data_IF_446054090437
#
_entry.id   IF_446054090437
#
_cell.length_a   1.000
_cell.length_b   1.000
_cell.length_c   1.000
_cell.angle_alpha   90.00
_cell.angle_beta   90.00
_cell.angle_gamma   90.00
#
_symmetry.space_group_name_H-M   'P 1'
#
loop_
_entity.id
_entity.type
_entity.pdbx_description
1 polymer ?
#
# COMPACT_ATOMS: atom_id res chain seq x y z
N UNK A 1 5.73 -31.50 35.98
CA UNK A 1 6.62 -30.75 35.15
C UNK A 1 6.02 -30.65 34.14
N UNK A 2 5.44 -29.40 34.00
CA UNK A 2 4.51 -29.17 32.60
C UNK A 2 5.58 -28.66 31.46
N UNK A 3 5.64 -28.95 30.18
CA UNK A 3 6.35 -28.98 29.28
C UNK A 3 5.95 -27.36 29.41
N UNK A 4 7.28 -26.90 28.68
CA UNK A 4 6.77 -25.22 28.13
C UNK A 4 6.60 -24.94 26.47
N UNK A 5 5.75 -24.85 26.43
CA UNK A 5 4.92 -24.38 25.23
C UNK A 5 6.08 -23.64 24.25
N UNK A 6 6.02 -24.55 22.73
CA UNK A 6 6.92 -24.25 22.05
C UNK A 6 6.06 -23.50 21.11
N UNK A 7 7.15 -22.46 20.67
CA UNK A 7 6.54 -21.47 20.18
C UNK A 7 6.04 -21.74 19.04
N UNK A 8 4.85 -21.45 18.13
CA UNK A 8 4.25 -22.14 17.08
C UNK A 8 5.45 -21.85 15.67
N UNK A 9 5.63 -23.04 14.71
CA UNK A 9 6.86 -22.28 13.86
C UNK A 9 6.42 -21.04 13.12
N UNK A 10 7.42 -20.41 12.76
CA UNK A 10 7.59 -19.10 12.16
C UNK A 10 6.09 -18.91 10.84
N UNK A 11 5.89 -20.21 9.89
CA UNK A 11 5.03 -20.50 9.31
C UNK A 11 3.62 -19.99 9.63
N UNK A 12 3.46 -20.06 10.43
CA UNK A 12 1.83 -19.56 11.15
C UNK A 12 1.36 -18.37 11.24
N UNK A 13 2.19 -17.38 11.54
CA UNK A 13 2.39 -15.44 11.99
C UNK A 13 0.96 -14.94 11.37
N UNK A 14 1.49 -15.05 10.11
CA UNK A 14 0.87 -13.96 9.46
C UNK A 14 -0.23 -14.59 8.00
N UNK A 15 -0.53 -15.89 8.16
CA UNK A 15 -1.23 -16.39 7.54
C UNK A 15 -2.62 -16.19 6.86
N UNK A 16 -3.24 -15.59 8.03
CA UNK A 16 -5.08 -15.45 7.93
C UNK A 16 -5.48 -14.05 7.68
N UNK A 17 -3.59 -12.95 7.71
CA UNK A 17 -4.09 -12.06 7.34
C UNK A 17 -3.43 -11.71 5.75
N UNK A 18 -1.74 -12.18 5.09
CA UNK A 18 -1.70 -11.99 4.05
C UNK A 18 -1.20 -12.86 3.54
N UNK A 19 -1.37 -13.59 1.93
CA UNK A 19 -0.30 -14.37 1.27
C UNK A 19 1.22 -14.18 1.45
N UNK A 20 1.38 -13.07 0.99
CA UNK A 20 3.07 -12.53 0.89
C UNK A 20 3.80 -12.48 2.32
N UNK A 21 4.46 -13.78 2.48
CA UNK A 21 4.96 -14.19 3.89
C UNK A 21 6.56 -13.24 4.33
N UNK A 22 6.82 -13.92 3.30
CA UNK A 22 8.62 -12.98 3.25
C UNK A 22 8.39 -11.59 3.51
N UNK A 23 7.33 -10.75 2.54
CA UNK A 23 7.07 -9.78 2.29
C UNK A 23 7.15 -9.17 4.03
N UNK A 24 6.00 -9.54 4.73
CA UNK A 24 5.35 -9.48 5.62
C UNK A 24 6.85 -9.60 7.20
N UNK A 25 7.66 -10.63 7.14
CA UNK A 25 8.73 -10.76 7.53
C UNK A 25 9.23 -9.63 7.78
N UNK A 26 9.86 -9.14 6.47
CA UNK A 26 11.09 -8.18 6.28
C UNK A 26 10.18 -7.00 6.70
N UNK A 27 8.98 -6.48 6.42
CA UNK A 27 8.40 -5.40 6.76
C UNK A 27 8.15 -5.67 8.58
N UNK A 28 8.14 -6.35 9.01
CA UNK A 28 7.82 -6.75 10.62
C UNK A 28 9.50 -6.62 11.00
N UNK A 29 10.37 -6.50 10.85
CA UNK A 29 11.69 -6.84 10.94
C UNK A 29 12.28 -5.18 11.03
N UNK A 30 11.44 -4.34 9.81
CA UNK A 30 11.69 -2.61 9.68
C UNK A 30 11.05 -2.27 10.44
N UNK A 31 9.57 -2.39 10.80
CA UNK A 31 8.68 -2.30 12.07
C UNK A 31 8.88 -1.88 13.55
N UNK A 32 9.90 -3.29 13.75
CA UNK A 32 10.37 -3.20 15.05
C UNK A 32 11.49 -2.41 15.57
N UNK A 33 12.25 -1.66 14.45
CA UNK A 33 13.31 -0.82 14.70
C UNK A 33 12.89 0.28 14.59
N UNK A 34 11.67 0.82 13.26
CA UNK A 34 11.58 2.23 13.29
C UNK A 34 11.44 3.12 13.80
N UNK A 35 11.78 4.49 13.73
CA UNK A 35 10.65 5.42 14.89
C UNK A 35 9.22 5.89 13.99
N UNK A 36 8.72 6.53 14.56
CA UNK A 36 7.80 7.48 14.07
C UNK A 36 7.77 8.72 14.06
N UNK A 37 7.38 9.27 13.38
CA UNK A 37 6.80 10.63 12.64
C UNK A 37 5.70 11.14 12.86
N UNK A 38 5.58 11.43 14.42
CA UNK A 38 4.23 11.56 15.12
C UNK A 38 4.07 13.18 14.84
N UNK A 39 4.58 13.85 14.16
CA UNK A 39 4.11 15.35 13.63
C UNK A 39 3.60 15.17 12.31
N UNK A 40 4.39 14.47 11.61
CA UNK A 40 3.96 14.13 9.78
C UNK A 40 2.33 13.23 9.96
N UNK A 41 2.44 12.41 11.02
CA UNK A 41 0.96 11.51 11.18
C UNK A 41 -0.13 12.11 11.76
N UNK A 42 0.46 13.52 12.47
CA UNK A 42 -0.58 14.05 13.35
C UNK A 42 -1.65 14.95 12.31
N UNK A 43 -0.89 15.45 10.99
CA UNK A 43 -1.14 16.45 10.07
C UNK A 43 -2.89 16.30 9.21
N UNK A 44 -3.58 16.61 9.28
CA UNK A 44 -4.89 16.64 8.91
C UNK A 44 -5.30 15.52 7.92
N UNK A 45 -5.59 14.52 7.79
CA UNK A 45 -5.56 13.81 6.05
C UNK A 45 -7.35 12.90 6.22
N UNK A 46 -7.75 13.04 5.19
CA UNK A 46 -8.94 12.31 4.61
C UNK A 46 -8.67 11.14 3.99
N UNK A 47 -9.63 9.83 4.30
CA UNK A 47 -9.96 8.87 3.21
C UNK A 47 -10.06 9.23 2.30
N UNK A 48 -9.95 8.81 1.32
CA UNK A 48 -9.67 9.06 -0.59
C UNK A 48 -11.50 8.27 -0.61
N UNK A 49 -12.56 8.85 -1.19
CA UNK A 49 -13.49 8.35 -1.79
C UNK A 49 -13.56 7.92 -2.96
N UNK A 50 -13.71 6.46 -3.36
CA UNK A 50 -13.34 5.43 -4.80
C UNK A 50 -14.67 6.57 -5.64
N UNK A 51 -15.50 6.26 -5.07
CA UNK A 51 -16.44 7.03 -6.27
C UNK A 51 -15.99 8.81 -6.99
N UNK A 52 -14.92 9.29 -6.46
CA UNK A 52 -14.24 11.04 -6.46
C UNK A 52 -12.95 10.19 -7.36
N UNK A 53 -11.83 9.67 -6.68
CA UNK A 53 -10.85 9.10 -6.30
C UNK A 53 -10.55 8.34 -7.98
N UNK A 54 -11.39 7.65 -8.15
CA UNK A 54 -11.04 6.23 -9.20
C UNK A 54 -10.17 5.31 -9.50
N UNK A 55 -10.01 5.62 -7.83
CA UNK A 55 -8.17 4.45 -7.92
C UNK A 55 -7.13 5.33 -8.25
N UNK A 56 -6.72 6.79 -8.38
CA UNK A 56 -6.00 7.21 -8.13
C UNK A 56 -4.13 6.69 -8.18
N UNK A 57 -4.54 6.37 -6.98
CA UNK A 57 -3.08 5.45 -7.07
C UNK A 57 -2.74 4.17 -7.41
N UNK A 58 -3.61 3.75 -8.12
CA UNK A 58 -3.49 2.85 -9.08
C UNK A 58 -2.82 3.29 -10.58
N UNK A 59 -2.25 4.55 -10.89
CA UNK A 59 -2.30 5.24 -11.71
C UNK A 59 -1.37 4.25 -12.61
N UNK A 60 -0.45 4.30 -12.53
CA UNK A 60 1.13 3.39 -12.90
C UNK A 60 1.33 1.61 -12.40
N UNK A 61 0.15 1.26 -11.54
CA UNK A 61 0.69 -0.43 -10.92
C UNK A 61 1.72 -0.26 -9.92
N UNK A 62 1.94 -0.83 -9.25
CA UNK A 62 2.78 -0.90 -8.29
C UNK A 62 4.35 -1.90 -8.83
N UNK A 63 5.38 -1.36 -8.19
CA UNK A 63 6.76 -2.31 -8.47
C UNK A 63 6.09 -3.59 -7.08
N UNK A 64 6.86 -4.93 -6.85
CA UNK A 64 6.78 -6.18 -6.22
C UNK A 64 7.38 -6.31 -6.47
N UNK A 65 7.87 -7.23 -4.84
CA UNK A 65 8.76 -7.56 -4.36
C UNK A 65 8.76 -9.28 -5.12
N UNK A 66 10.17 -9.89 -4.53
CA UNK A 66 9.99 -11.60 -4.95
C UNK A 66 8.72 -12.47 -5.05
N UNK A 67 8.72 -12.13 -3.38
CA UNK A 67 7.54 -12.71 -2.54
C UNK A 67 6.24 -12.61 -3.04
N UNK A 68 6.33 -11.36 -3.37
CA UNK A 68 4.56 -10.71 -4.30
C UNK A 68 4.60 -11.17 -5.99
N UNK A 69 5.40 -11.11 -6.31
CA UNK A 69 5.18 -11.86 -7.39
C UNK A 69 5.39 -13.33 -7.59
N UNK A 70 5.75 -14.16 -6.88
CA UNK A 70 5.77 -15.39 -7.02
C UNK A 70 3.90 -16.03 -6.03
N UNK A 71 3.65 -14.67 -5.25
CA UNK A 71 2.07 -15.36 -4.57
C UNK A 71 1.27 -15.04 -5.54
N UNK A 72 1.36 -13.63 -6.83
CA UNK A 72 0.24 -13.09 -7.69
C UNK A 72 0.41 -14.34 -8.71
N UNK A 73 1.80 -14.82 -9.41
CA UNK A 73 1.52 -15.47 -10.48
C UNK A 73 1.01 -16.81 -10.00
N UNK A 74 1.39 -17.71 -8.77
CA UNK A 74 0.19 -18.34 -8.66
C UNK A 74 -0.76 -18.14 -8.35
N UNK A 75 -1.20 -17.54 -7.76
CA UNK A 75 -2.54 -16.77 -7.63
C UNK A 75 -3.31 -16.23 -8.68
N UNK A 76 -2.26 -16.10 -9.62
CA UNK A 76 -3.13 -16.06 -11.42
C UNK A 76 -3.34 -17.02 -12.48
N UNK A 77 -2.27 -17.98 -12.01
CA UNK A 77 -2.01 -19.74 -12.62
C UNK A 77 -3.34 -20.35 -12.15
N UNK A 78 -4.03 -20.03 -10.89
CA UNK A 78 -4.91 -21.28 -10.33
C UNK A 78 -6.87 -20.24 -10.30
N UNK A 79 -6.48 -19.16 -10.19
CA UNK A 79 -7.82 -18.27 -10.34
C UNK A 79 -7.82 -16.91 -11.35
N UNK A 80 -7.36 -16.67 -12.25
CA UNK A 80 -6.97 -15.67 -13.31
C UNK A 80 -8.80 -15.42 -13.81
N UNK A 81 -9.53 -16.47 -13.92
CA UNK A 81 -10.52 -16.66 -14.83
C UNK A 81 -11.81 -15.92 -13.78
N UNK A 82 -11.32 -16.38 -12.60
CA UNK A 82 -12.46 -15.48 -11.42
C UNK A 82 -12.21 -14.29 -11.12
N UNK A 83 -10.85 -14.17 -11.19
CA UNK A 83 -10.30 -12.45 -11.24
C UNK A 83 -10.96 -11.55 -12.36
N UNK A 84 -11.03 -12.18 -13.65
CA UNK A 84 -11.68 -11.78 -14.62
C UNK A 84 -12.97 -11.69 -14.64
N UNK A 85 -13.76 -12.41 -14.14
CA UNK A 85 -15.08 -12.39 -13.80
C UNK A 85 -15.56 -11.71 -12.74
N UNK A 86 -14.56 -10.46 -12.50
CA UNK A 86 -15.15 -9.67 -11.02
C UNK A 86 -15.03 -8.00 -12.10
N UNK A 87 -14.30 -8.04 -13.19
CA UNK A 87 -14.46 -7.49 -14.57
C UNK A 87 -12.96 -6.63 -14.89
N UNK A 88 -12.00 -7.47 -14.43
CA UNK A 88 -10.81 -7.01 -14.21
C UNK A 88 -10.16 -7.78 -15.71
N UNK A 89 -10.51 -7.57 -16.87
CA UNK A 89 -9.33 -8.45 -17.96
C UNK A 89 -8.03 -8.47 -17.62
N UNK A 90 -7.58 -8.94 -17.84
CA UNK A 90 -5.96 -9.47 -17.05
C UNK A 90 -5.03 -9.69 -18.89
N UNK A 91 -4.17 -8.92 -19.12
CA UNK A 91 -3.22 -8.98 -19.92
C UNK A 91 -2.90 -10.46 -20.43
N UNK A 92 -2.33 -11.28 -21.09
CA UNK A 92 -1.72 -12.41 -21.26
C UNK A 92 -0.44 -11.91 -19.90
N UNK A 93 0.66 -11.08 -19.73
CA UNK A 93 1.22 -10.68 -18.89
C UNK A 93 0.40 -9.53 -17.57
N UNK A 94 0.08 -10.14 -16.53
CA UNK A 94 -0.34 -9.49 -15.44
C UNK A 94 0.87 -8.57 -15.12
N UNK A 95 1.80 -9.19 -14.85
CA UNK A 95 3.05 -8.98 -14.18
C UNK A 95 4.13 -8.65 -14.75
N UNK A 96 4.66 -7.21 -15.12
CA UNK A 96 5.65 -7.29 -16.30
C UNK A 96 6.81 -6.51 -15.50
N UNK A 97 8.35 -6.14 -16.11
CA UNK A 97 9.23 -5.92 -15.72
C UNK A 97 9.29 -4.23 -16.19
N UNK A 98 9.23 -3.15 -14.80
CA UNK A 98 9.51 -1.57 -15.00
C UNK A 98 10.22 -1.21 -14.61
N UNK A 99 10.79 0.08 -15.43
CA UNK A 99 11.65 1.08 -15.11
C UNK A 99 11.00 2.67 -14.79
N UNK A 100 11.73 3.18 -13.26
CA UNK A 100 10.97 4.29 -13.18
C UNK A 100 12.07 5.23 -12.82
N UNK A 101 12.39 6.05 -13.74
CA UNK A 101 13.64 6.95 -13.60
C UNK A 101 14.79 6.43 -13.33
N UNK A 102 15.06 5.29 -13.67
CA UNK A 102 16.94 4.47 -12.63
C UNK A 102 16.70 4.56 -11.46
N UNK A 103 15.36 5.21 -10.62
CA UNK A 103 15.70 4.77 -9.26
C UNK A 103 15.06 3.48 -8.94
N UNK A 104 14.00 3.04 -9.93
CA UNK A 104 13.37 1.87 -9.29
C UNK A 104 13.47 0.49 -10.67
N UNK A 105 13.40 -0.46 -10.65
CA UNK A 105 14.03 -0.95 -11.79
C UNK A 105 13.36 -2.75 -11.22
N UNK A 106 12.58 -3.29 -12.00
CA UNK A 106 11.62 -4.92 -11.61
C UNK A 106 10.59 -4.87 -11.70
N UNK A 107 10.17 -6.03 -11.33
CA UNK A 107 8.87 -6.83 -11.30
C UNK A 107 7.61 -5.56 -11.17
N UNK A 108 6.78 -5.65 -11.68
CA UNK A 108 5.79 -4.48 -11.48
C UNK A 108 4.19 -4.82 -12.38
N UNK A 109 3.06 -4.53 -11.41
CA UNK A 109 1.80 -4.89 -12.17
C UNK A 109 1.46 -4.13 -13.17
N UNK A 110 1.59 -5.01 -14.26
CA UNK A 110 0.57 -4.09 -15.98
C UNK A 110 0.01 -3.22 -15.19
N UNK A 111 -0.22 -2.05 -16.63
CA UNK A 111 -0.90 -1.09 -16.81
C UNK A 111 -1.47 -1.21 -18.03
N UNK A 112 -2.61 -0.67 -18.07
CA UNK A 112 -3.88 -0.52 -19.20
C UNK A 112 -4.20 1.19 -19.46
N UNK A 113 -4.42 1.40 -20.79
CA UNK A 113 -4.90 2.89 -20.87
C UNK A 113 -6.01 2.36 -20.40
N UNK A 114 -6.38 4.19 -19.77
CA UNK A 114 -7.64 4.49 -18.61
C UNK A 114 -7.72 6.38 -19.03
N UNK A 115 -8.91 6.75 -19.30
CA UNK A 115 -8.94 8.12 -19.07
C UNK A 115 -8.97 8.92 -17.57
N UNK A 116 -8.54 8.34 -16.56
CA UNK A 116 -8.13 8.60 -15.84
C UNK A 116 -8.33 10.22 -15.21
N UNK A 117 -7.47 10.75 -16.05
CA UNK A 117 -7.74 12.83 -16.22
C UNK A 117 -9.21 12.92 -16.35
N UNK A 118 -10.07 12.11 -16.84
CA UNK A 118 -11.13 12.61 -17.52
C UNK A 118 -12.78 11.55 -16.10
N UNK A 119 -12.33 10.70 -15.83
CA UNK A 119 -12.80 10.04 -14.58
C UNK A 119 -13.04 10.76 -12.89
N UNK A 120 -11.60 11.12 -12.52
CA UNK A 120 -11.19 11.27 -11.59
C UNK A 120 -10.86 12.87 -11.16
N UNK A 121 -11.71 13.26 -9.96
CA UNK A 121 -11.89 14.62 -9.47
C UNK A 121 -10.51 15.00 -8.95
N UNK A 122 -9.85 15.63 -9.26
CA UNK A 122 -8.01 16.84 -9.44
C UNK A 122 -7.34 15.51 -9.30
N UNK A 123 -7.36 14.64 -11.08
CA UNK A 123 -6.61 14.11 -11.05
C UNK A 123 -5.26 14.87 -11.42
N UNK A 124 -4.13 14.63 -10.95
CA UNK A 124 -2.90 15.16 -11.39
C UNK A 124 -2.32 15.01 -12.64
N UNK A 125 -2.15 16.56 -13.23
CA UNK A 125 -1.85 16.26 -13.95
C UNK A 125 -0.50 15.89 -15.09
N UNK A 126 0.34 15.46 -14.38
CA UNK A 126 1.57 15.06 -14.29
C UNK A 126 1.67 13.32 -14.24
N UNK A 127 0.71 12.94 -13.72
CA UNK A 127 -0.32 11.46 -13.76
C UNK A 127 -0.78 10.92 -15.09
N UNK A 128 -0.21 9.78 -15.95
CA UNK A 128 -0.30 8.83 -17.51
C UNK A 128 -1.99 8.49 -17.09
N UNK A 129 -2.45 8.95 -17.99
CA UNK A 129 -4.08 8.11 -18.49
C UNK A 129 -3.49 6.41 -18.83
N UNK A 130 -3.37 6.12 -17.48
CA UNK A 130 -3.41 4.49 -17.20
C UNK A 130 -3.61 4.09 -16.21
N UNK A 131 -4.00 3.14 -16.06
CA UNK A 131 -4.65 2.44 -14.51
C UNK A 131 -4.15 0.87 -14.42
N UNK A 132 -3.35 0.26 -13.07
CA UNK A 132 -2.97 -1.35 -13.01
C UNK A 132 -4.18 -1.73 -13.47
N UNK A 133 -3.41 -3.11 -13.95
CA UNK A 133 -4.15 -4.21 -14.54
C UNK A 133 -5.87 -4.98 -13.53
N UNK A 134 -5.38 -4.44 -12.31
CA UNK A 134 -6.03 -5.19 -11.23
C UNK A 134 -7.41 -4.05 -10.80
N UNK A 135 -7.25 -2.74 -11.48
CA UNK A 135 -8.00 -1.67 -10.81
C UNK A 135 -9.74 -2.33 -11.62
N UNK A 136 -10.76 -2.20 -10.81
CA UNK A 136 -12.07 -2.74 -11.23
C UNK A 136 -12.34 -1.29 -12.30
N UNK A 137 -13.72 -1.27 -12.54
CA UNK A 137 -14.61 0.04 -13.04
C UNK A 137 -15.14 1.20 -12.53
N UNK A 138 -15.49 0.42 -10.98
CA UNK A 138 -15.84 0.64 -9.72
C UNK A 138 -14.88 1.38 -9.08
N UNK A 139 -13.56 1.40 -9.47
CA UNK A 139 -12.79 1.82 -8.27
C UNK A 139 -12.20 0.96 -7.36
N UNK A 140 -12.27 -0.44 -7.18
CA UNK A 140 -11.97 -1.43 -6.38
C UNK A 140 -11.08 -2.24 -6.90
N UNK A 141 -10.16 -2.48 -5.98
CA UNK A 141 -9.16 -3.19 -6.58
C UNK A 141 -9.71 -4.76 -6.58
N UNK A 142 -9.38 -5.52 -7.53
CA UNK A 142 -9.92 -6.82 -7.79
C UNK A 142 -9.28 -7.86 -7.33
N UNK A 143 -7.57 -7.90 -6.60
CA UNK A 143 -7.11 -8.63 -5.82
C UNK A 143 -8.04 -8.98 -4.23
N UNK A 144 -8.08 -7.50 -3.95
CA UNK A 144 -8.90 -7.46 -2.60
C UNK A 144 -10.48 -7.56 -3.00
N UNK A 145 -11.07 -7.59 -3.75
CA UNK A 145 -12.40 -8.18 -4.21
C UNK A 145 -12.21 -9.97 -4.26
N UNK A 146 -11.37 -10.29 -4.58
CA UNK A 146 -11.52 -11.77 -4.70
C UNK A 146 -10.88 -12.00 -3.22
N UNK A 147 -9.91 -11.57 -2.70
CA UNK A 147 -9.42 -12.15 -1.39
C UNK A 147 -11.13 -12.02 -0.34
N UNK A 148 -12.08 -11.07 -0.33
CA UNK A 148 -13.27 -10.47 0.26
C UNK A 148 -14.34 -12.12 -0.11
N UNK A 149 -14.14 -11.84 -1.55
CA UNK A 149 -15.24 -13.15 -2.45
C UNK A 149 -14.76 -14.66 -1.77
N UNK A 150 -13.60 -14.62 -1.37
CA UNK A 150 -12.97 -16.01 -0.07
C UNK A 150 -13.04 -15.83 0.85
N UNK A 151 -13.78 -15.03 1.45
CA UNK A 151 -13.51 -14.90 2.81
C UNK A 151 -12.48 -14.66 3.47
N UNK A 152 -11.74 -14.25 2.71
CA UNK A 152 -10.18 -13.79 3.40
C UNK A 152 -10.04 -12.27 3.92
N UNK A 153 -9.39 -12.03 4.31
CA UNK A 153 -8.81 -10.33 4.54
C UNK A 153 -9.02 -9.86 3.53
N UNK A 154 -9.29 -7.94 3.75
CA UNK A 154 -9.49 -7.57 2.29
C UNK A 154 -7.85 -7.30 1.50
N UNK A 155 -7.03 -7.79 3.18
CA UNK A 155 -5.58 -7.52 2.22
C UNK A 155 -4.49 -8.43 1.96
N UNK A 156 -5.55 -9.83 1.87
CA UNK A 156 -4.57 -11.08 1.96
C UNK A 156 -4.01 -11.02 -0.03
N UNK A 157 -4.28 -10.27 -0.96
CA UNK A 157 -3.52 -10.52 -2.46
C UNK A 157 -3.07 -9.29 -2.94
N UNK A 158 -3.20 -8.18 -1.99
CA UNK A 158 -2.90 -6.64 -2.03
C UNK A 158 -1.60 -6.47 -1.56
N UNK A 159 -0.62 -6.03 -2.57
CA UNK A 159 0.69 -5.90 -2.31
C UNK A 159 1.18 -4.64 -1.07
N UNK A 160 2.14 -5.00 -0.17
CA UNK A 160 2.34 -4.30 0.66
C UNK A 160 2.39 -3.01 0.60
N UNK A 161 2.89 -2.00 -0.21
CA UNK A 161 2.76 -0.48 -0.55
C UNK A 161 1.20 -0.26 -1.11
N UNK A 162 0.60 -0.89 -1.37
CA UNK A 162 -0.94 -0.48 -1.61
C UNK A 162 -1.80 -0.64 -0.62
N UNK A 163 -1.66 -1.21 0.29
CA UNK A 163 -2.41 -0.94 1.83
C UNK A 163 -1.99 -0.32 2.86
N UNK A 164 -0.55 -0.02 2.70
CA UNK A 164 0.30 0.71 3.01
C UNK A 164 0.25 2.31 2.82
N UNK A 165 -0.40 2.20 1.85
CA UNK A 165 -0.35 4.02 1.04
C UNK A 165 -1.63 5.15 1.57
N UNK A 166 -1.13 5.74 1.79
CA UNK A 166 -0.04 6.94 2.17
C UNK A 166 0.58 6.99 3.16
N UNK A 167 1.07 6.09 3.72
CA UNK A 167 1.76 5.63 4.37
C UNK A 167 3.75 5.29 3.86
N UNK A 168 4.22 5.79 4.49
CA UNK A 168 5.81 5.45 3.61
C UNK A 168 6.84 4.98 4.79
N UNK A 169 7.24 4.15 4.53
CA UNK A 169 8.65 3.61 5.67
C UNK A 169 9.88 4.04 5.47
N UNK A 170 10.58 5.15 5.31
CA UNK A 170 11.80 5.30 4.54
C UNK A 170 13.02 5.01 5.49
N UNK A 171 13.92 4.57 4.61
CA UNK A 171 15.54 4.46 5.53
C UNK A 171 16.50 5.61 5.06
N UNK A 172 16.81 6.99 5.94
CA UNK A 172 17.26 7.98 5.79
C UNK A 172 18.93 7.35 5.57
N UNK A 173 19.74 7.91 4.83
CA UNK A 173 21.42 7.78 5.04
C UNK A 173 21.86 7.33 6.22
N UNK A 174 21.47 7.74 7.23
CA UNK A 174 21.45 7.69 8.75
C UNK A 174 21.40 6.09 9.07
N UNK A 175 21.18 5.52 8.18
CA UNK A 175 20.49 4.02 8.65
C UNK A 175 19.40 4.65 9.94
N UNK A 176 18.82 5.24 10.04
CA UNK A 176 17.32 5.69 10.84
C UNK A 176 16.09 4.52 9.90
N UNK A 177 15.44 4.15 10.30
CA UNK A 177 13.92 3.54 9.54
C UNK A 177 12.65 4.49 10.15
N UNK A 178 12.40 5.01 9.13
CA UNK A 178 11.17 5.76 9.89
C UNK A 178 9.66 5.82 9.19
N UNK A 179 8.46 5.53 10.05
CA UNK A 179 7.47 5.61 9.38
C UNK A 179 6.60 6.76 9.33
N UNK A 180 6.55 7.54 8.42
CA UNK A 180 5.75 8.86 7.92
C UNK A 180 4.98 8.85 7.20
N UNK A 181 4.33 10.15 6.97
CA UNK A 181 3.22 10.43 5.83
C UNK A 181 4.27 11.40 4.99
N UNK A 182 3.95 11.70 3.67
CA UNK A 182 4.56 13.22 3.24
C UNK A 182 3.83 14.22 3.25
N UNK A 183 4.04 14.96 3.10
CA UNK A 183 3.14 16.43 1.98
C UNK A 183 4.07 16.49 0.64
N UNK A 184 3.79 18.07 -0.06
CA UNK A 184 4.06 17.98 -0.83
C UNK A 184 5.47 18.74 -1.16
N UNK A 185 6.25 19.08 -0.18
CA UNK A 185 7.77 19.26 -0.09
C UNK A 185 8.45 17.76 0.29
N UNK A 186 7.93 16.91 0.95
CA UNK A 186 8.40 15.92 1.36
C UNK A 186 8.66 14.63 0.51
N UNK A 187 7.38 14.83 -0.35
CA UNK A 187 7.33 13.18 -1.14
C UNK A 187 8.55 13.04 -1.89
N UNK A 188 9.01 11.66 -1.82
CA UNK A 188 10.10 11.12 -2.32
C UNK A 188 10.29 11.07 -3.84
N UNK A 189 9.15 11.15 -4.46
CA UNK A 189 8.96 11.40 -6.02
C UNK A 189 9.03 12.86 -6.52
N UNK A 190 9.14 13.84 -6.02
CA UNK A 190 9.49 14.76 -6.16
C UNK A 190 10.60 15.58 -7.16
N UNK A 191 10.11 15.79 -8.50
CA UNK A 191 11.35 15.81 -9.11
C UNK A 191 10.75 17.70 -10.22
N UNK A 192 11.58 18.32 -10.53
CA UNK A 192 11.59 19.19 -11.20
C UNK A 192 10.38 19.07 -12.43
N UNK A 193 9.62 18.11 -13.22
CA UNK A 193 9.32 17.46 -13.65
C UNK A 193 8.07 16.81 -13.17
N UNK A 194 8.41 16.49 -12.30
CA UNK A 194 7.45 15.45 -11.85
C UNK A 194 6.76 15.75 -10.16
N UNK A 195 5.86 16.40 -9.55
CA UNK A 195 5.51 16.82 -9.18
C UNK A 195 5.21 16.04 -7.62
N UNK A 196 5.35 14.84 -7.61
CA UNK A 196 5.26 13.36 -6.12
C UNK A 196 4.31 13.19 -6.75
N UNK A 197 4.33 11.16 -5.87
CA UNK A 197 3.15 10.85 -5.95
C UNK A 197 2.16 10.85 -4.89
N UNK A 198 2.77 10.63 -4.02
CA UNK A 198 2.19 9.77 -2.43
C UNK A 198 1.20 11.20 -2.08
N UNK A 199 1.91 12.52 -2.32
CA UNK A 199 1.37 13.65 -1.55
C UNK A 199 0.42 13.82 -3.00
N UNK A 200 0.43 13.90 -3.44
CA UNK A 200 -0.66 13.99 -4.47
C UNK A 200 -1.98 12.99 -5.08
N UNK A 201 -2.09 12.27 -4.31
CA UNK A 201 -3.10 11.10 -4.06
C UNK A 201 -4.34 11.67 -3.21
N UNK A 202 -5.98 11.55 -3.57
CA UNK A 202 -6.71 11.84 -2.58
C UNK A 202 -6.57 11.67 -1.11
N UNK A 203 -5.93 10.42 -1.00
CA UNK A 203 -5.93 9.85 0.26
C UNK A 203 -4.39 10.72 0.78
N UNK A 204 -3.50 10.72 -0.21
CA UNK A 204 -2.14 11.14 0.12
C UNK A 204 -1.72 12.62 0.55
N UNK A 205 -2.74 13.51 0.42
CA UNK A 205 -2.96 15.15 0.48
C UNK A 205 -3.72 15.62 1.84
N UNK A 206 -2.15 16.04 2.36
CA UNK A 206 -2.24 16.65 3.45
C UNK A 206 -1.12 18.04 3.64
N UNK A 207 -1.73 19.42 4.71
CA UNK A 207 -2.91 18.87 5.46
C UNK A 207 -4.07 18.98 4.49
N UNK A 208 -5.31 18.17 5.11
CA UNK A 208 -6.66 18.41 4.16
C UNK A 208 -7.47 19.60 4.88
N UNK A 209 -8.46 20.61 4.90
CA UNK A 209 -9.08 21.38 5.47
C UNK A 209 -10.36 20.23 5.81
N UNK A 210 -10.98 20.21 7.40
CA UNK A 210 -11.39 19.73 7.67
C UNK A 210 -11.20 18.16 8.35
N UNK A 211 -10.20 17.61 7.87
CA UNK A 211 -9.41 16.17 7.97
C UNK A 211 -9.56 15.99 9.33
N UNK A 212 -9.03 14.96 9.77
CA UNK A 212 -8.54 14.34 10.81
C UNK A 212 -6.98 14.31 11.40
N UNK A 213 -6.53 13.63 12.51
CA UNK A 213 -5.35 13.44 12.09
C UNK A 213 -5.06 12.06 11.49
N UNK A 214 -4.03 11.97 10.96
CA UNK A 214 -3.52 11.41 9.73
C UNK A 214 -3.59 9.27 11.01
N UNK A 215 -2.79 9.79 12.10
CA UNK A 215 -2.50 8.67 12.55
C UNK A 215 -4.05 7.97 12.94
N UNK A 216 -5.64 8.68 13.04
CA UNK A 216 -6.86 8.25 13.74
C UNK A 216 -7.53 7.52 11.96
N UNK A 217 -7.10 8.75 10.72
CA UNK A 217 -7.73 8.23 9.32
C UNK A 217 -7.31 6.86 8.88
N UNK A 218 -5.69 6.50 9.54
CA UNK A 218 -5.11 5.25 8.58
C UNK A 218 -5.13 4.40 9.95
N UNK A 219 -6.09 3.88 11.50
CA UNK A 219 -5.55 3.49 12.20
C UNK A 219 -5.67 1.98 12.04
N UNK A 220 -6.35 1.45 11.05
CA UNK A 220 -6.58 -0.25 10.46
C UNK A 220 -5.14 -0.35 9.86
N UNK A 221 -4.42 0.99 8.95
CA UNK A 221 -3.01 0.27 8.21
C UNK A 221 -2.53 0.25 9.90
N UNK A 222 -2.30 1.45 10.83
CA UNK A 222 -1.45 1.48 11.68
C UNK A 222 -1.29 0.19 12.51
N UNK A 223 -2.56 -0.21 12.87
CA UNK A 223 -2.71 -1.22 13.93
C UNK A 223 -2.56 -2.46 13.51
N UNK A 224 -2.52 -2.56 11.78
CA UNK A 224 -1.84 -3.82 11.29
C UNK A 224 -0.42 -3.89 11.43
N UNK A 225 0.04 -2.48 11.15
CA UNK A 225 1.40 -2.84 10.67
C UNK A 225 2.54 -2.95 12.14
N UNK A 226 1.72 -2.37 13.01
CA UNK A 226 1.52 -2.52 14.49
C UNK A 226 1.71 -4.82 15.22
N UNK A 227 0.32 -5.15 14.48
CA UNK A 227 0.40 -6.14 14.51
C UNK A 227 1.61 -7.12 13.99
N UNK A 228 2.08 -6.76 12.77
CA UNK A 228 3.23 -7.38 12.56
C UNK A 228 4.58 -7.54 12.77
N UNK A 229 5.04 -5.93 13.23
CA UNK A 229 6.34 -5.90 13.77
C UNK A 229 6.16 -6.16 15.64
N UNK A 230 4.64 -6.48 16.17
CA UNK A 230 4.62 -6.69 17.65
C UNK A 230 4.57 -5.45 17.99
N UNK A 231 4.13 -4.21 17.92
CA UNK A 231 4.22 -3.38 18.51
C UNK A 231 3.06 -2.30 18.67
N UNK A 232 3.02 -1.33 19.26
CA UNK A 232 1.64 -0.70 19.46
C UNK A 232 1.81 0.65 18.89
N UNK A 233 1.70 0.75 17.70
CA UNK A 233 1.92 2.07 16.89
C UNK A 233 0.96 3.16 17.26
N UNK A 234 -0.11 2.87 17.50
CA UNK A 234 -1.42 3.56 18.20
C UNK A 234 -1.14 4.06 18.86
N UNK A 235 -0.47 3.41 20.06
CA UNK A 235 -0.43 3.56 21.40
C UNK A 235 0.77 4.82 21.83
N UNK A 236 1.67 3.95 20.88
CA UNK A 236 2.80 4.98 20.97
C UNK A 236 2.83 6.74 20.45
N UNK A 237 2.43 6.90 19.30
CA UNK A 237 2.03 7.95 18.77
C UNK A 237 0.99 8.57 19.70
N UNK A 238 -0.16 7.83 20.30
CA UNK A 238 -1.05 8.93 21.42
C UNK A 238 0.21 9.44 22.87
N UNK A 239 0.88 8.53 23.13
CA UNK A 239 1.66 8.48 24.11
C UNK A 239 3.17 10.54 24.07
N UNK A 240 3.24 10.05 22.75
CA UNK A 240 4.04 10.97 22.30
C UNK A 240 3.62 12.69 21.92
N UNK A 241 2.28 12.59 21.36
CA UNK A 241 1.35 13.68 21.90
C UNK A 241 0.74 14.22 23.21
N UNK A 242 1.26 13.54 24.23
CA UNK A 242 0.56 13.48 25.26
C UNK A 242 1.87 14.90 26.18
N UNK A 243 3.11 14.45 25.41
CA UNK A 243 4.35 14.71 26.16
C UNK A 243 4.46 16.24 25.78
#
# INVERSE_FOLDING_TARGET
MSDPESAPPAHSRFASFSAFRDTLDGLGDLVREMEIDHIALSRPLSRCELGRCRGTCCHDGVYLDRDEVNVLSDLLLHHRAEIEALGAPLPPEPIVHGEWRGYVSGPKTATRPEPMAERAENYPSHFPDTACVFLLSDSRCSLQQFAVNQSLDPWHYKPATCWLHPLAIEQPDDGSVILTLHDRESDPQRFPDYDGFGSRTPCGVSPVAGGQPAWQVLSAELQRLGDIGGRDLLGEIRLALAE
#
